data_IF_053058119030
#
_entry.id   IF_053058119030
#
_cell.length_a   1.000
_cell.length_b   1.000
_cell.length_c   1.000
_cell.angle_alpha   90.00
_cell.angle_beta   90.00
_cell.angle_gamma   90.00
#
_symmetry.space_group_name_H-M   'P 1'
#
loop_
_entity.id
_entity.type
_entity.pdbx_description
1 polymer ?
#
# COMPACT_ATOMS: atom_id res chain seq x y z
N UNK A 1 13.11 5.25 9.54
CA UNK A 1 12.19 4.29 9.48
C UNK A 1 12.45 3.07 10.37
N UNK A 2 11.23 2.69 11.38
CA UNK A 2 11.36 1.19 11.88
C UNK A 2 12.00 0.25 11.21
N UNK A 3 12.97 -0.47 11.66
CA UNK A 3 13.33 -1.55 10.77
C UNK A 3 12.72 -2.87 10.88
N UNK A 4 11.89 -2.87 11.76
CA UNK A 4 10.55 -4.16 12.10
C UNK A 4 9.87 -4.02 11.05
N UNK A 5 9.11 -2.99 10.65
CA UNK A 5 8.51 -2.13 9.27
C UNK A 5 9.05 -2.50 8.18
N UNK A 6 10.23 -2.34 7.62
CA UNK A 6 10.33 -2.42 6.68
C UNK A 6 10.94 -3.85 6.46
N UNK A 7 11.03 -4.78 7.34
CA UNK A 7 11.03 -5.97 7.09
C UNK A 7 9.28 -6.42 6.76
N UNK A 8 8.25 -6.44 7.71
CA UNK A 8 7.15 -6.36 7.30
C UNK A 8 7.02 -6.04 5.99
N UNK A 9 6.94 -5.22 5.47
CA UNK A 9 6.53 -4.30 4.45
C UNK A 9 7.34 -5.36 3.35
N UNK A 10 8.32 -5.64 3.49
CA UNK A 10 8.70 -6.53 2.41
C UNK A 10 8.50 -7.49 2.43
N UNK A 11 8.05 -8.28 3.31
CA UNK A 11 7.48 -9.66 3.32
C UNK A 11 5.90 -9.45 3.03
N UNK A 12 5.64 -8.55 2.70
CA UNK A 12 4.11 -8.42 2.20
C UNK A 12 4.52 -8.38 1.04
N UNK A 13 5.04 -7.52 0.36
CA UNK A 13 5.59 -7.31 -0.77
C UNK A 13 5.24 -8.77 -1.80
N UNK A 14 6.27 -9.11 -1.32
CA UNK A 14 6.92 -10.55 -1.93
C UNK A 14 5.39 -11.48 -2.27
N UNK A 15 4.86 -11.24 -0.91
CA UNK A 15 3.98 -12.08 -1.09
C UNK A 15 2.62 -11.69 -2.08
N UNK A 16 2.54 -10.12 -2.57
CA UNK A 16 1.41 -9.53 -3.10
C UNK A 16 2.09 -10.08 -4.96
N UNK A 17 3.47 -9.99 -4.75
CA UNK A 17 3.79 -9.91 -5.81
C UNK A 17 3.71 -11.32 -6.74
N UNK A 18 3.63 -12.38 -5.88
CA UNK A 18 3.57 -13.79 -6.32
C UNK A 18 2.00 -13.79 -7.16
N UNK A 19 1.23 -12.96 -6.69
CA UNK A 19 -0.38 -12.81 -7.35
C UNK A 19 -0.53 -11.57 -8.14
N UNK A 20 0.06 -10.62 -8.21
CA UNK A 20 -0.20 -9.34 -9.06
C UNK A 20 0.89 -9.24 -9.36
N UNK A 21 0.89 -9.14 -10.72
CA UNK A 21 2.15 -8.72 -11.96
C UNK A 21 1.80 -7.28 -11.98
N UNK A 22 0.51 -6.58 -11.95
CA UNK A 22 0.55 -5.04 -12.16
C UNK A 22 0.57 -4.31 -11.61
N UNK A 23 1.36 -4.63 -10.28
CA UNK A 23 1.85 -3.44 -9.42
C UNK A 23 2.67 -2.41 -9.59
N UNK A 24 2.52 -0.75 -10.15
CA UNK A 24 3.81 -0.33 -11.06
C UNK A 24 4.29 0.42 -9.41
N UNK A 25 3.90 0.89 -8.70
CA UNK A 25 4.41 1.88 -7.16
C UNK A 25 3.64 1.19 -6.75
N UNK A 26 4.57 1.10 -5.16
CA UNK A 26 4.33 1.18 -4.09
C UNK A 26 4.49 2.05 -3.18
N UNK A 27 3.26 2.99 -2.22
CA UNK A 27 3.91 3.88 -1.21
C UNK A 27 3.66 3.14 0.12
N UNK A 28 4.47 3.85 1.14
CA UNK A 28 4.06 3.93 2.76
C UNK A 28 3.44 5.55 3.11
N UNK A 29 2.34 5.37 3.77
CA UNK A 29 1.90 6.38 4.08
C UNK A 29 1.08 6.78 5.54
N UNK A 30 0.39 7.69 5.69
CA UNK A 30 -0.09 7.63 6.91
C UNK A 30 1.17 8.29 7.88
N UNK A 31 0.57 7.44 9.41
CA UNK A 31 1.38 7.88 10.12
C UNK A 31 2.88 7.36 10.27
N UNK A 32 2.93 6.27 10.16
CA UNK A 32 4.56 5.81 9.75
C UNK A 32 5.22 6.62 8.63
N UNK A 33 4.79 7.03 7.52
CA UNK A 33 5.28 8.03 6.73
C UNK A 33 5.71 9.24 7.50
N UNK A 34 4.99 9.87 8.33
CA UNK A 34 4.96 11.28 8.75
C UNK A 34 5.66 11.17 10.06
N UNK A 35 6.39 9.77 10.60
CA UNK A 35 6.79 9.83 11.46
C UNK A 35 6.26 9.73 13.02
N UNK A 36 4.96 10.04 12.88
CA UNK A 36 3.84 9.93 14.00
C UNK A 36 3.02 8.55 14.51
N UNK A 37 4.05 7.11 14.30
CA UNK A 37 3.49 6.02 14.73
C UNK A 37 3.63 5.67 16.23
N UNK A 38 2.52 5.07 16.58
CA UNK A 38 2.95 3.76 17.59
C UNK A 38 2.48 2.73 16.91
N UNK A 39 3.22 1.62 18.32
CA UNK A 39 2.78 0.40 17.94
C UNK A 39 1.39 0.01 17.67
N UNK A 40 0.65 0.87 18.29
CA UNK A 40 -0.51 0.15 17.56
C UNK A 40 -1.62 0.73 16.41
N UNK A 41 -0.33 1.93 15.37
CA UNK A 41 -0.71 2.25 14.52
C UNK A 41 -1.18 1.48 13.35
N UNK A 42 -1.75 1.88 12.33
CA UNK A 42 -1.99 0.91 11.36
C UNK A 42 -0.87 1.50 10.32
N UNK A 43 -0.53 0.65 9.18
CA UNK A 43 0.65 0.51 8.34
C UNK A 43 -0.22 0.50 7.08
N UNK A 44 -0.37 2.15 6.75
CA UNK A 44 -1.34 2.33 5.33
C UNK A 44 -0.46 2.26 4.37
N UNK A 45 -0.47 1.43 3.32
CA UNK A 45 0.27 0.72 2.64
C UNK A 45 -0.42 1.26 1.17
N UNK A 46 0.12 2.05 -0.05
CA UNK A 46 -0.97 2.24 -1.67
C UNK A 46 -0.15 1.60 -2.16
N UNK A 47 -0.77 0.66 -2.75
CA UNK A 47 -0.49 -0.18 -4.29
C UNK A 47 -0.87 0.53 -5.35
N UNK A 48 -0.22 0.90 -6.43
CA UNK A 48 -0.86 1.53 -7.78
C UNK A 48 -0.42 0.41 -8.66
N UNK A 49 -1.81 0.08 -8.78
CA UNK A 49 -1.81 -0.81 -10.45
C UNK A 49 -1.98 0.32 -11.71
N UNK A 50 -1.36 -0.60 -12.44
CA UNK A 50 -1.33 -0.26 -13.90
C UNK A 50 -2.69 -0.24 -14.48
N UNK A 51 -3.34 -1.84 -14.20
CA UNK A 51 -4.72 -1.82 -14.86
C UNK A 51 -5.89 -2.28 -13.60
N UNK A 52 -6.13 -1.03 -12.84
CA UNK A 52 -7.27 -1.33 -11.91
C UNK A 52 -8.79 -1.07 -12.66
N UNK A 53 -9.31 -1.80 -12.55
CA UNK A 53 -10.49 -2.45 -13.24
C UNK A 53 -11.88 -1.83 -11.91
N UNK A 54 -12.65 -0.73 -11.63
CA UNK A 54 -13.47 -0.68 -10.71
C UNK A 54 -14.24 -1.82 -10.41
N UNK A 55 -14.84 -2.46 -11.15
CA UNK A 55 -15.60 -3.55 -11.05
C UNK A 55 -14.86 -4.84 -10.20
N UNK A 56 -13.57 -4.86 -10.10
CA UNK A 56 -13.10 -5.64 -9.67
C UNK A 56 -12.25 -4.98 -8.05
N UNK A 57 -11.90 -3.56 -7.72
CA UNK A 57 -11.27 -2.81 -7.07
C UNK A 57 -11.73 -4.13 -5.54
N UNK A 58 -13.25 -4.44 -5.09
CA UNK A 58 -13.32 -4.74 -4.16
C UNK A 58 -12.63 -6.59 -3.98
N UNK A 59 -12.95 -6.81 -4.81
CA UNK A 59 -12.35 -8.15 -4.75
C UNK A 59 -10.95 -8.62 -4.59
N UNK A 60 -10.24 -7.70 -5.03
CA UNK A 60 -8.64 -7.10 -4.65
C UNK A 60 -8.26 -6.56 -4.02
N UNK A 61 -9.32 -5.81 -3.11
CA UNK A 61 -9.04 -5.60 -1.84
C UNK A 61 -9.37 -5.89 -1.00
N UNK A 62 -10.10 -7.16 -0.52
CA UNK A 62 -10.54 -8.39 -0.47
C UNK A 62 -8.98 -9.56 0.06
N UNK A 63 -8.65 -9.67 -1.32
CA UNK A 63 -6.94 -10.20 -1.73
C UNK A 63 -6.20 -9.73 -0.84
N UNK A 64 -5.92 -8.62 -1.27
CA UNK A 64 -5.07 -7.88 -0.34
C UNK A 64 -4.86 -7.95 1.58
N UNK A 65 -6.37 -7.57 1.95
CA UNK A 65 -6.58 -7.98 3.52
C UNK A 65 -6.41 -9.56 3.82
N UNK A 66 -6.72 -10.09 2.80
CA UNK A 66 -6.28 -11.66 3.54
C UNK A 66 -4.73 -12.30 2.93
N UNK A 67 -3.65 -11.16 2.43
CA UNK A 67 -2.47 -11.80 2.23
C UNK A 67 -1.97 -10.83 3.73
N UNK A 68 -2.36 -9.37 3.88
CA UNK A 68 -1.97 -8.54 4.96
C UNK A 68 -1.82 -9.00 6.33
N UNK A 69 -3.19 -9.88 6.80
CA UNK A 69 -3.09 -10.59 7.86
C UNK A 69 -2.40 -11.72 7.98
N UNK A 70 -1.90 -12.44 6.60
CA UNK A 70 -1.14 -12.85 7.05
C UNK A 70 0.48 -12.45 7.29
N UNK A 71 0.57 -11.53 7.42
CA UNK A 71 2.39 -11.13 7.41
C UNK A 71 1.82 -10.57 8.93
N UNK A 72 0.89 -8.81 8.86
CA UNK A 72 1.06 -8.32 9.80
C UNK A 72 -0.62 -7.67 9.90
N UNK A 73 -1.65 -7.85 11.07
CA UNK A 73 -2.60 -7.18 11.05
C UNK A 73 -2.79 -5.49 10.74
N UNK A 74 -1.60 -4.82 11.34
CA UNK A 74 -1.74 -3.32 10.92
C UNK A 74 -1.77 -3.47 9.88
N UNK A 75 -1.02 -3.96 8.75
CA UNK A 75 -0.59 -3.39 7.25
C UNK A 75 -2.52 -3.59 6.66
N UNK A 76 -2.41 -2.11 6.27
CA UNK A 76 -3.97 -1.35 5.69
C UNK A 76 -3.53 -1.43 4.47
N UNK A 77 -3.98 -1.93 3.33
CA UNK A 77 -4.07 -1.65 2.18
C UNK A 77 -4.64 -0.96 1.15
N UNK A 78 -4.51 -0.53 0.19
CA UNK A 78 -5.44 0.90 -0.37
C UNK A 78 -4.79 0.18 -1.72
N UNK A 79 -5.70 -0.01 -2.68
CA UNK A 79 -5.52 -0.57 -4.17
C UNK A 79 -5.96 0.92 -4.97
N UNK A 80 -5.09 1.32 -5.94
CA UNK A 80 -5.44 2.82 -6.42
C UNK A 80 -5.18 2.58 -8.13
N UNK A 81 -5.86 2.88 -8.70
CA UNK A 81 -5.90 2.79 -10.13
C UNK A 81 -4.44 3.83 -10.58
N UNK A 82 -3.62 3.58 -11.66
CA UNK A 82 -2.79 4.36 -12.12
C UNK A 82 -3.63 5.88 -12.53
N UNK A 83 -4.48 5.70 -13.24
CA UNK A 83 -5.12 7.22 -13.47
C UNK A 83 -5.76 8.03 -12.13
N UNK A 84 -6.10 7.49 -11.26
CA UNK A 84 -6.42 8.06 -10.05
C UNK A 84 -5.25 8.57 -9.32
N UNK A 85 -3.99 7.80 -9.18
CA UNK A 85 -2.81 8.18 -8.94
C UNK A 85 -2.07 9.22 -9.44
N UNK A 86 -2.55 9.51 -10.84
CA UNK A 86 -1.98 10.59 -11.84
C UNK A 86 -2.70 11.99 -11.82
N UNK A 87 -4.08 11.56 -11.13
CA UNK A 87 -5.22 12.52 -10.89
C UNK A 87 -4.58 13.98 -10.26
N UNK A 88 -5.81 14.71 -9.94
CA UNK A 88 -5.21 15.75 -8.52
C UNK A 88 -6.48 15.59 -7.90
N UNK A 89 -6.85 14.24 -7.67
CA UNK A 89 -7.52 13.32 -6.24
C UNK A 89 -6.65 14.07 -5.14
N UNK A 90 -7.63 14.91 -4.46
CA UNK A 90 -6.66 15.19 -2.95
C UNK A 90 -5.97 13.63 -2.12
N UNK A 91 -6.33 12.95 -2.22
CA UNK A 91 -5.60 11.65 -1.64
C UNK A 91 -4.61 11.00 -2.58
N UNK A 92 -4.62 10.88 -3.48
CA UNK A 92 -3.20 10.44 -4.24
C UNK A 92 -2.04 11.60 -4.33
N UNK A 93 -2.80 13.20 -4.13
CA UNK A 93 -1.78 14.96 -4.15
C UNK A 93 -1.02 14.27 -2.86
N UNK A 94 -1.93 13.67 -1.94
CA UNK A 94 -1.07 13.62 -0.19
C UNK A 94 -0.24 12.44 -0.13
N UNK A 95 -0.41 11.24 -0.90
CA UNK A 95 0.26 10.12 -0.37
C UNK A 95 1.20 10.73 -1.91
N UNK A 96 1.33 11.50 -2.53
CA UNK A 96 3.19 11.99 -3.60
C UNK A 96 3.63 12.88 -2.96
N UNK A 97 2.98 13.97 -1.71
CA UNK A 97 3.56 14.64 -1.27
C UNK A 97 4.56 14.08 -0.13
N UNK A 98 3.14 13.21 0.95
CA UNK A 98 4.24 12.35 2.39
C UNK A 98 4.32 11.59 2.37
N UNK A 99 3.74 10.79 1.37
CA UNK A 99 4.39 9.08 1.44
C UNK A 99 5.52 9.15 0.95
N UNK A 100 6.25 7.27 1.18
CA UNK A 100 7.27 7.16 1.09
C UNK A 100 6.96 6.12 0.44
N UNK A 101 7.84 6.20 -1.09
CA UNK A 101 8.05 5.19 -2.27
C UNK A 101 9.05 4.23 -1.87
N UNK A 102 8.41 3.05 -1.84
CA UNK A 102 8.73 1.94 -1.20
C UNK A 102 9.49 1.42 -2.54
N UNK A 103 10.98 0.67 -2.19
CA UNK A 103 11.36 -0.24 -3.14
C UNK A 103 10.38 -1.24 -4.07
N UNK A 104 10.95 -1.12 -5.88
CA UNK A 104 9.69 -2.66 -5.95
C UNK A 104 11.02 -3.76 -5.94
#
# INVERSE_FOLDING_TARGET
>A
MDKNIDITIAKYLNLIREKFTDIERVYLFGSYAKGKSTDDSDIDVALIFTNLDDSKRFDIQVQLMMIAAQVDSRIEPHPISHDDFDSENPFAVEIKRTGIEVAA
#
